data_IF_902116014430
#
_entry.id   IF_902116014430
#
_cell.length_a   1.000
_cell.length_b   1.000
_cell.length_c   1.000
_cell.angle_alpha   90.00
_cell.angle_beta   90.00
_cell.angle_gamma   90.00
#
_symmetry.space_group_name_H-M   'P 1'
#
loop_
_entity.id
_entity.type
_entity.pdbx_description
1 polymer ?
#
# COMPACT_ATOMS: atom_id res chain seq x y z
N UNK A 1 -13.38 -4.09 7.07
CA UNK A 1 -13.63 -2.91 6.57
C UNK A 1 -13.27 -2.06 5.26
N UNK A 2 -13.97 -1.79 4.75
CA UNK A 2 -13.15 -0.61 3.63
C UNK A 2 -13.12 0.67 3.21
N UNK A 3 -13.15 0.94 4.85
CA UNK A 3 -13.87 2.52 5.19
C UNK A 3 -12.17 2.75 5.27
N UNK A 4 -12.13 4.65 4.67
CA UNK A 4 -10.69 5.07 4.28
C UNK A 4 -9.97 4.56 3.35
N UNK A 5 -10.66 3.46 2.28
CA UNK A 5 -9.57 3.14 1.26
C UNK A 5 -9.36 3.80 0.37
N UNK A 6 -8.36 4.69 -0.54
CA UNK A 6 -8.36 5.73 -1.33
C UNK A 6 -7.30 5.18 -2.71
N UNK A 7 -8.06 5.79 -3.46
CA UNK A 7 -7.21 5.23 -5.30
C UNK A 7 -6.36 6.34 -5.74
N UNK A 8 -5.03 5.65 -6.08
CA UNK A 8 -4.74 6.50 -7.66
C UNK A 8 -4.52 5.77 -8.79
N UNK A 9 -5.03 6.48 -9.82
CA UNK A 9 -5.20 6.10 -10.89
C UNK A 9 -3.82 6.07 -11.67
N UNK A 10 -3.28 5.20 -11.86
CA UNK A 10 -1.95 5.17 -13.38
C UNK A 10 -2.20 4.43 -14.27
N UNK A 11 -1.70 5.46 -14.98
CA UNK A 11 -3.15 5.93 -16.08
C UNK A 11 -2.34 4.82 -16.98
N UNK A 12 -0.67 4.60 -17.19
CA UNK A 12 -0.20 3.31 -17.84
C UNK A 12 1.21 2.70 -17.38
N UNK A 13 1.26 1.70 -17.20
CA UNK A 13 2.20 0.78 -16.83
C UNK A 13 2.75 -0.63 -17.73
N UNK A 14 4.27 -0.56 -17.55
CA UNK A 14 4.35 -1.44 -18.65
C UNK A 14 5.64 -2.55 -17.68
N UNK A 15 5.38 -3.77 -17.71
CA UNK A 15 5.84 -4.64 -17.20
C UNK A 15 7.07 -4.52 -16.87
N UNK A 16 8.21 -5.17 -16.53
CA UNK A 16 8.79 -5.97 -16.89
C UNK A 16 9.63 -6.96 -18.22
N UNK A 17 7.84 -7.95 -18.00
CA UNK A 17 7.88 -8.96 -18.77
C UNK A 17 7.19 -7.89 -20.25
N UNK A 18 7.11 -6.97 -20.43
CA UNK A 18 6.43 -5.98 -21.78
C UNK A 18 4.91 -5.90 -21.28
N UNK A 19 4.28 -6.59 -20.71
CA UNK A 19 3.15 -6.60 -20.31
C UNK A 19 2.43 -5.31 -20.30
N UNK A 20 1.60 -4.67 -20.62
CA UNK A 20 0.98 -3.28 -21.15
C UNK A 20 -0.42 -3.66 -20.21
N UNK A 21 0.08 -2.48 -19.26
CA UNK A 21 -1.81 -2.09 -18.44
C UNK A 21 -1.89 -0.81 -18.75
N UNK A 22 -3.80 -0.46 -18.30
CA UNK A 22 -4.19 1.19 -18.45
C UNK A 22 -4.65 1.46 -17.37
N UNK A 23 -4.62 2.51 -16.69
CA UNK A 23 -5.77 2.71 -15.61
C UNK A 23 -6.05 1.80 -14.35
N UNK A 24 -4.63 1.13 -13.94
CA UNK A 24 -4.38 0.42 -12.95
C UNK A 24 -4.46 1.74 -11.58
N UNK A 25 -5.84 1.05 -10.72
CA UNK A 25 -6.21 1.53 -9.62
C UNK A 25 -5.45 1.01 -8.33
N UNK A 26 -4.70 1.90 -7.56
CA UNK A 26 -3.45 1.58 -6.92
C UNK A 26 -4.09 2.22 -5.63
N UNK A 27 -5.05 1.30 -5.02
CA UNK A 27 -5.68 1.54 -3.49
C UNK A 27 -5.00 1.39 -2.17
N UNK A 28 -4.65 2.71 -1.31
CA UNK A 28 -3.99 2.37 0.03
C UNK A 28 -5.07 3.20 1.14
N UNK A 29 -4.48 2.66 2.41
CA UNK A 29 -5.22 3.07 3.46
C UNK A 29 -4.11 3.82 4.39
N UNK A 30 -4.58 4.48 5.29
CA UNK A 30 -3.30 5.70 5.93
C UNK A 30 -3.98 5.43 7.12
N UNK A 31 -3.06 5.01 8.41
CA UNK A 31 -3.45 5.32 9.93
C UNK A 31 -2.55 5.83 10.64
N UNK A 32 -3.08 6.53 11.58
CA UNK A 32 -2.16 7.59 12.67
C UNK A 32 -2.60 8.78 11.98
N UNK A 33 -1.36 9.38 11.96
CA UNK A 33 -1.13 11.11 11.90
C UNK A 33 -1.11 11.25 10.03
N UNK A 34 -1.67 12.45 10.00
CA UNK A 34 -1.99 12.98 8.63
C UNK A 34 -0.93 12.75 7.79
N UNK A 35 -0.73 12.55 6.67
CA UNK A 35 0.06 12.41 5.59
C UNK A 35 1.03 14.29 5.93
N UNK A 36 2.31 14.29 5.74
CA UNK A 36 3.31 15.74 5.91
C UNK A 36 3.00 16.39 7.16
N UNK A 37 2.48 15.27 8.53
CA UNK A 37 2.15 15.85 10.14
C UNK A 37 3.75 14.97 10.82
N UNK A 38 3.25 14.09 9.70
CA UNK A 38 4.41 13.30 10.61
C UNK A 38 5.64 11.83 10.00
N UNK A 39 7.01 11.43 10.33
CA UNK A 39 7.45 10.69 9.49
C UNK A 39 6.07 9.42 8.91
N UNK A 40 6.60 8.73 7.44
CA UNK A 40 6.24 7.83 7.59
C UNK A 40 6.13 6.38 7.28
N UNK A 41 5.74 5.74 7.80
CA UNK A 41 6.45 4.23 7.43
C UNK A 41 5.31 3.49 6.42
N UNK A 42 5.98 2.82 5.62
CA UNK A 42 5.55 2.12 4.85
C UNK A 42 5.02 0.56 5.34
N UNK A 43 4.05 0.08 4.68
CA UNK A 43 3.87 -1.51 5.39
C UNK A 43 3.45 -2.12 4.41
N UNK A 44 4.06 -2.65 3.89
CA UNK A 44 3.76 -3.52 2.57
C UNK A 44 3.01 -5.74 2.87
N UNK A 45 1.82 -5.42 2.30
CA UNK A 45 1.23 -6.91 3.17
C UNK A 45 1.92 -7.91 2.39
N UNK A 46 1.51 -9.32 3.19
CA UNK A 46 2.01 -10.28 2.24
C UNK A 46 1.29 -10.97 0.92
N UNK A 47 1.77 -12.13 0.47
CA UNK A 47 0.58 -12.24 -0.79
C UNK A 47 -0.80 -12.26 -0.86
N UNK A 48 -1.35 -12.77 0.41
CA UNK A 48 -2.59 -12.88 0.57
C UNK A 48 -3.61 -12.10 2.33
N UNK A 49 -2.61 -11.05 1.84
CA UNK A 49 -2.62 -9.68 2.70
C UNK A 49 -3.51 -8.70 1.74
N UNK A 50 -3.75 -7.41 2.99
CA UNK A 50 -4.22 -6.38 2.20
C UNK A 50 -3.71 -5.10 2.80
N UNK A 51 -4.49 -3.77 2.46
CA UNK A 51 -3.98 -2.33 3.45
C UNK A 51 -4.34 -1.98 4.63
N UNK A 52 -5.43 -3.45 5.38
CA UNK A 52 -6.09 -2.87 6.68
C UNK A 52 -4.64 -3.45 7.27
N UNK A 53 -4.08 -2.59 7.57
CA UNK A 53 -2.80 -3.59 8.21
C UNK A 53 -3.15 -2.82 10.17
N UNK A 54 -3.69 -2.09 10.05
CA UNK A 54 -4.09 -1.12 11.85
C UNK A 54 -5.81 -1.02 11.48
N UNK A 55 -6.30 -1.32 10.94
CA UNK A 55 -7.57 -0.75 10.93
C UNK A 55 -8.31 -2.05 11.89
N UNK A 56 -9.64 -1.53 12.00
CA UNK A 56 -10.60 -2.85 12.49
C UNK A 56 -10.28 -4.07 12.32
N UNK A 57 -10.10 -5.00 13.07
CA UNK A 57 -9.42 -6.11 12.25
C UNK A 57 -8.03 -6.09 11.53
N UNK A 58 -7.76 -5.36 11.64
CA UNK A 58 -5.93 -5.03 10.67
C UNK A 58 -5.36 -6.34 11.23
N UNK A 59 -4.50 -6.95 10.41
CA UNK A 59 -3.95 -8.07 10.57
C UNK A 59 -2.46 -7.84 11.19
N UNK A 60 -2.36 -6.70 10.93
CA UNK A 60 -1.35 -6.01 11.85
C UNK A 60 -1.48 -5.18 13.05
N UNK A 61 -2.96 -5.20 13.70
CA UNK A 61 -3.09 -4.24 14.70
C UNK A 61 -2.58 -4.64 15.86
N UNK A 62 -1.94 -5.84 16.52
CA UNK A 62 -1.34 -5.90 18.08
C UNK A 62 0.31 -5.15 17.69
N UNK A 63 0.63 -4.98 16.89
CA UNK A 63 2.04 -3.92 16.40
C UNK A 63 1.75 -2.70 16.03
N UNK A 64 0.61 -2.07 15.81
CA UNK A 64 0.58 -1.03 15.08
C UNK A 64 -0.56 -0.35 15.93
N UNK A 65 -0.65 0.88 16.37
CA UNK A 65 -1.80 1.15 17.17
C UNK A 65 -1.19 2.35 17.98
N UNK A 66 -1.93 2.90 18.99
CA UNK A 66 -1.32 3.90 19.60
C UNK A 66 -0.67 3.24 21.07
N UNK A 67 0.29 3.79 21.05
CA UNK A 67 1.31 3.20 22.17
C UNK A 67 2.10 1.69 21.82
N UNK A 68 1.70 1.27 20.40
CA UNK A 68 2.34 -0.07 20.17
C UNK A 68 3.57 0.43 19.85
N UNK A 69 4.41 -0.87 19.38
CA UNK A 69 5.50 -1.10 18.43
C UNK A 69 5.65 0.26 17.40
N UNK A 70 4.34 0.15 16.33
CA UNK A 70 4.52 1.23 15.18
C UNK A 70 3.42 2.30 15.97
N UNK A 71 3.89 3.32 16.27
CA UNK A 71 3.07 4.24 17.55
C UNK A 71 2.43 5.17 16.35
N UNK A 72 1.05 4.64 16.16
CA UNK A 72 -0.02 5.64 15.13
C UNK A 72 -0.30 7.19 15.73
N UNK A 73 0.24 7.27 17.11
CA UNK A 73 0.19 8.87 17.71
C UNK A 73 1.72 9.34 17.14
N UNK A 74 2.69 8.66 16.61
CA UNK A 74 4.16 9.61 16.02
C UNK A 74 4.16 9.28 14.33
N UNK A 75 3.61 8.38 13.64
CA UNK A 75 3.72 8.20 12.63
C UNK A 75 2.37 7.98 12.01
N UNK A 76 2.81 8.38 10.78
CA UNK A 76 1.76 8.32 9.31
C UNK A 76 2.10 6.94 9.23
N UNK A 77 1.24 5.85 9.07
CA UNK A 77 0.95 4.55 8.35
C UNK A 77 0.64 4.14 7.38
N UNK A 78 1.23 4.07 5.86
CA UNK A 78 0.57 3.80 4.96
C UNK A 78 0.70 2.73 4.50
N UNK A 79 -0.11 1.89 3.82
CA UNK A 79 0.08 0.59 3.21
C UNK A 79 -0.90 0.60 1.90
N UNK A 80 -0.55 -0.02 0.68
CA UNK A 80 -0.72 0.24 -0.31
C UNK A 80 -1.26 -1.17 -0.74
N UNK A 81 -2.55 -1.63 -1.73
CA UNK A 81 -2.71 -3.12 -2.07
C UNK A 81 -2.13 -3.59 -3.13
N UNK A 82 -1.68 -4.53 -3.32
CA UNK A 82 -1.05 -5.07 -4.25
C UNK A 82 -2.21 -5.23 -5.49
N UNK A 83 -1.85 -4.54 -7.18
CA UNK A 83 -2.88 -4.54 -7.56
C UNK A 83 -3.72 -5.78 -8.15
N UNK A 84 -5.02 -5.90 -8.23
CA UNK A 84 -5.10 -7.41 -8.31
C UNK A 84 -5.58 -7.88 -7.37
N UNK A 85 -5.26 -7.69 -6.14
CA UNK A 85 -5.44 -8.65 -5.00
C UNK A 85 -6.67 -8.81 -4.49
N UNK A 86 -8.00 -8.16 -5.01
CA UNK A 86 -9.26 -7.95 -5.01
C UNK A 86 -10.23 -7.21 -3.76
N UNK A 87 -8.90 -6.92 -2.80
CA UNK A 87 -9.47 -5.89 -1.67
C UNK A 87 -10.24 -4.55 -1.85
N UNK A 88 -10.12 -4.15 -2.88
CA UNK A 88 -10.55 -2.81 -3.36
C UNK A 88 -11.78 -3.07 -4.56
N UNK A 89 -12.23 -4.62 -4.58
CA UNK A 89 -12.56 -4.68 -6.13
C UNK A 89 -11.88 -4.40 -7.42
N UNK A 90 -10.70 -4.00 -7.58
CA UNK A 90 -10.01 -4.41 -8.68
C UNK A 90 -9.68 -5.40 -8.90
N UNK A 91 -9.94 -5.88 -10.12
CA UNK A 91 -9.10 -7.37 -10.25
C UNK A 91 -8.45 -7.32 -11.45
N UNK A 92 -7.16 -8.07 -11.68
CA UNK A 92 -6.51 -8.26 -12.86
C UNK A 92 -6.71 -9.13 -13.62
N UNK A 93 -7.08 -9.77 -14.49
CA UNK A 93 -7.39 -11.12 -15.03
C UNK A 93 -6.01 -11.86 -15.32
N UNK A 94 -4.59 -10.97 -16.18
CA UNK A 94 -3.14 -11.40 -15.92
C UNK A 94 -2.18 -11.13 -14.76
N UNK A 95 -2.78 -11.32 -13.17
CA UNK A 95 -2.08 -10.78 -12.22
C UNK A 95 -1.00 -11.26 -12.10
N UNK A 96 -0.27 -12.63 -12.78
CA UNK A 96 0.91 -13.14 -12.94
C UNK A 96 1.79 -12.63 -13.63
N UNK A 97 1.48 -11.39 -14.52
CA UNK A 97 2.36 -10.46 -15.22
C UNK A 97 3.68 -9.85 -14.51
N UNK A 98 2.78 -9.51 -13.00
CA UNK A 98 3.46 -8.72 -12.02
C UNK A 98 4.34 -9.26 -10.90
N UNK A 99 5.61 -9.22 -11.23
CA UNK A 99 6.51 -9.40 -10.41
C UNK A 99 6.78 -8.44 -9.17
N UNK A 100 7.43 -9.28 -8.33
CA UNK A 100 7.96 -7.56 -7.13
C UNK A 100 8.66 -6.56 -7.41
N UNK A 101 9.31 -6.94 -8.35
CA UNK A 101 10.04 -5.58 -9.46
C UNK A 101 8.62 -4.40 -9.92
N UNK A 102 8.09 -5.37 -10.27
CA UNK A 102 6.68 -4.08 -10.95
C UNK A 102 5.79 -3.61 -9.79
N UNK A 103 5.34 -4.73 -8.67
CA UNK A 103 5.10 -4.25 -7.55
C UNK A 103 5.71 -2.98 -6.85
N UNK A 104 7.07 -2.89 -7.05
CA UNK A 104 8.07 -1.84 -6.01
C UNK A 104 7.69 -0.95 -7.04
N UNK A 105 7.64 -0.73 -8.30
CA UNK A 105 7.84 0.33 -9.53
C UNK A 105 6.42 1.29 -9.35
N UNK A 106 5.74 0.33 -9.04
CA UNK A 106 4.19 0.91 -8.90
C UNK A 106 4.10 1.48 -7.46
N UNK A 107 4.28 1.06 -6.21
CA UNK A 107 3.86 1.72 -5.16
C UNK A 107 5.14 3.00 -5.21
N UNK A 108 6.07 2.92 -5.90
CA UNK A 108 7.19 4.28 -6.42
C UNK A 108 6.54 5.29 -6.95
N UNK A 109 6.09 5.11 -7.95
CA UNK A 109 4.59 5.65 -8.35
C UNK A 109 3.78 6.28 -7.19
N UNK A 110 3.07 5.68 -6.57
CA UNK A 110 1.96 5.50 -5.35
C UNK A 110 2.64 7.05 -4.52
N UNK A 111 3.91 6.37 -3.64
CA UNK A 111 4.62 7.49 -3.34
C UNK A 111 4.83 9.02 -4.02
N UNK A 112 5.04 8.63 -4.83
CA UNK A 112 5.50 10.36 -5.79
C UNK A 112 3.55 10.90 -6.17
N UNK A 113 2.80 10.35 -6.16
CA UNK A 113 1.74 10.93 -6.20
C UNK A 113 1.23 12.14 -4.81
N UNK A 114 1.56 10.66 -3.94
CA UNK A 114 1.09 11.25 -2.13
C UNK A 114 2.26 12.34 -1.94
N UNK A 115 3.34 12.70 -2.78
CA UNK A 115 4.44 13.83 -2.53
C UNK A 115 4.89 13.38 -1.02
N UNK A 116 5.33 12.25 -1.09
CA UNK A 116 6.23 11.35 -0.42
C UNK A 116 7.49 11.64 -0.79
N UNK A 117 8.29 12.38 -0.08
CA UNK A 117 9.57 12.13 -0.57
C UNK A 117 10.43 11.62 0.24
N UNK A 118 10.16 10.56 1.37
CA UNK A 118 10.98 10.18 2.52
C UNK A 118 10.32 9.05 2.96
N UNK A 119 10.68 7.80 3.38
CA UNK A 119 10.13 7.31 4.41
C UNK A 119 11.04 7.12 5.66
N UNK A 120 10.31 6.91 6.67
CA UNK A 120 11.20 6.71 7.94
C UNK A 120 11.35 5.49 7.88
N UNK A 121 10.56 4.12 7.90
CA UNK A 121 10.79 2.96 8.05
C UNK A 121 9.65 2.14 6.57
N UNK A 122 10.34 0.72 6.14
CA UNK A 122 9.44 0.26 4.96
C UNK A 122 9.54 -1.69 5.95
N UNK A 123 8.70 -1.56 5.74
CA UNK A 123 8.76 -3.05 6.98
C UNK A 123 7.28 -3.67 5.57
N UNK A 124 7.96 -5.00 5.75
CA UNK A 124 7.03 -5.81 4.90
C UNK A 124 6.89 -7.14 5.51
N UNK A 125 5.61 -7.94 5.13
CA UNK A 125 5.94 -9.42 5.74
C UNK A 125 6.11 -10.42 4.56
N UNK A 126 5.87 -11.52 4.72
CA UNK A 126 6.48 -12.47 3.33
C UNK A 126 5.19 -12.58 2.40
N UNK A 127 6.30 -12.40 0.92
CA UNK A 127 5.27 -12.73 -0.38
C UNK A 127 5.50 -14.09 -0.52
#
# INVERSE_FOLDING_TARGET
MKEHLQHIIIPSFTTESGAQFQNIELSYQLFGQPLGNAPVVLVNHALTGNSNVAGENGWWSEIIGDEKTIDTQKYTVLAFNIPGNGFDGFVVDDYKSFIARDIARIFLIGLKELKIKQLFALIGGSL
#
